data_IF_576620765458
#
_entry.id   IF_576620765458
#
_cell.length_a   1.000
_cell.length_b   1.000
_cell.length_c   1.000
_cell.angle_alpha   90.00
_cell.angle_beta   90.00
_cell.angle_gamma   90.00
#
_symmetry.space_group_name_H-M   'P 1'
#
loop_
_entity.id
_entity.type
_entity.pdbx_description
1 polymer ?
#
# COMPACT_ATOMS: atom_id res chain seq x y z
N UNK A 1 -7.88 13.65 23.01
CA UNK A 1 -8.11 12.34 23.93
C UNK A 1 -9.03 12.01 22.98
N UNK A 2 -8.60 10.59 23.14
CA UNK A 2 -10.14 9.45 22.58
C UNK A 2 -11.35 9.92 23.16
N UNK A 3 -12.56 10.04 22.13
CA UNK A 3 -13.82 10.16 22.62
C UNK A 3 -14.34 8.64 23.58
N UNK A 4 -14.64 9.59 24.66
CA UNK A 4 -14.93 7.66 25.57
C UNK A 4 -16.42 7.40 25.02
N UNK A 5 -17.30 8.04 24.47
CA UNK A 5 -18.05 7.42 23.77
C UNK A 5 -18.13 6.19 22.59
N UNK A 6 -16.43 6.55 21.76
CA UNK A 6 -16.57 5.51 20.79
C UNK A 6 -16.17 4.46 21.32
N UNK A 7 -16.08 4.15 22.59
CA UNK A 7 -15.09 2.81 23.26
C UNK A 7 -16.57 2.15 24.05
N UNK A 8 -18.10 2.63 23.83
CA UNK A 8 -19.10 1.87 24.33
C UNK A 8 -18.96 1.44 25.58
N UNK A 9 -18.28 2.07 26.18
CA UNK A 9 -17.85 1.54 27.97
C UNK A 9 -17.43 -0.40 28.01
N UNK A 10 -16.70 -0.56 27.12
CA UNK A 10 -16.18 -1.96 27.47
C UNK A 10 -14.78 -1.82 26.62
N UNK A 11 -13.54 -1.64 28.00
CA UNK A 11 -12.66 -1.54 27.44
C UNK A 11 -11.50 -2.84 27.52
N UNK A 12 -10.41 -2.73 26.67
CA UNK A 12 -9.65 -4.01 26.79
C UNK A 12 -9.93 -5.15 28.05
N UNK A 13 -10.35 -4.38 29.12
CA UNK A 13 -10.01 -4.75 30.56
C UNK A 13 -11.15 -5.85 31.15
N UNK A 14 -12.71 -5.22 30.72
CA UNK A 14 -13.55 -6.01 30.75
C UNK A 14 -14.33 -6.47 29.85
N UNK A 15 -13.39 -7.48 28.78
CA UNK A 15 -14.03 -8.53 28.39
C UNK A 15 -13.24 -9.66 27.91
N UNK A 16 -13.83 -10.57 27.98
CA UNK A 16 -13.34 -12.40 28.12
C UNK A 16 -11.91 -12.40 27.06
N UNK A 17 -11.23 -13.02 27.16
CA UNK A 17 -10.37 -13.44 26.49
C UNK A 17 -11.39 -14.20 24.38
N UNK A 18 -12.36 -14.78 24.89
CA UNK A 18 -13.29 -15.20 23.47
C UNK A 18 -13.92 -13.93 22.72
N UNK A 19 -14.00 -12.83 24.07
CA UNK A 19 -15.26 -11.63 23.09
C UNK A 19 -14.03 -10.71 22.20
N UNK A 20 -12.45 -10.76 23.07
CA UNK A 20 -11.48 -10.08 22.27
C UNK A 20 -11.13 -11.12 20.62
N UNK A 21 -11.00 -11.95 21.10
CA UNK A 21 -10.68 -13.04 19.30
C UNK A 21 -12.06 -12.70 18.85
N UNK A 22 -13.39 -12.90 19.21
CA UNK A 22 -14.26 -12.53 18.22
C UNK A 22 -14.16 -10.99 17.27
N UNK A 23 -14.12 -10.10 18.44
CA UNK A 23 -13.63 -8.59 17.54
C UNK A 23 -12.23 -8.97 16.70
N UNK A 24 -11.21 -9.35 17.14
CA UNK A 24 -10.24 -9.23 16.38
C UNK A 24 -10.26 -10.26 14.72
N UNK A 25 -11.09 -11.48 15.11
CA UNK A 25 -11.68 -12.10 14.16
C UNK A 25 -12.02 -11.26 13.11
N UNK A 26 -13.78 -10.64 13.84
CA UNK A 26 -14.46 -9.53 12.87
C UNK A 26 -13.64 -8.12 12.29
N UNK A 27 -12.96 -7.71 13.05
CA UNK A 27 -12.00 -6.60 12.72
C UNK A 27 -10.92 -7.16 11.33
N UNK A 28 -10.13 -7.91 11.73
CA UNK A 28 -9.61 -8.69 10.55
C UNK A 28 -10.04 -8.74 9.17
N UNK A 29 -11.54 -9.63 9.43
CA UNK A 29 -12.72 -9.69 8.32
C UNK A 29 -12.64 -8.42 7.61
N UNK A 30 -13.53 -7.69 8.13
CA UNK A 30 -13.18 -6.23 7.44
C UNK A 30 -12.00 -5.93 6.60
N UNK A 31 -11.29 -5.72 7.77
CA UNK A 31 -9.81 -5.08 7.20
C UNK A 31 -9.24 -5.78 5.49
N UNK A 32 -9.78 -7.38 5.56
CA UNK A 32 -9.38 -7.77 4.41
C UNK A 32 -10.63 -7.39 3.60
N UNK A 33 -11.34 -7.49 3.83
CA UNK A 33 -12.62 -7.64 2.88
C UNK A 33 -12.76 -5.72 2.12
N UNK A 34 -12.27 -4.66 2.80
CA UNK A 34 -11.49 -3.45 2.52
C UNK A 34 -10.48 -3.82 1.59
N UNK A 35 -9.32 -4.09 1.93
CA UNK A 35 -8.39 -4.30 1.31
C UNK A 35 -8.53 -4.97 0.14
N UNK A 36 -9.34 -5.94 -0.33
CA UNK A 36 -9.74 -6.75 -1.73
C UNK A 36 -10.55 -6.09 -2.67
N UNK A 37 -11.08 -5.07 -1.83
CA UNK A 37 -12.24 -4.04 -2.69
C UNK A 37 -11.16 -2.72 -3.09
N UNK A 38 -10.30 -2.62 -2.36
CA UNK A 38 -9.70 -1.54 -2.95
C UNK A 38 -8.35 -1.86 -3.56
N UNK A 39 -8.04 -3.13 -4.02
CA UNK A 39 -7.07 -3.92 -5.20
C UNK A 39 -8.00 -4.26 -6.19
N UNK A 40 -9.03 -4.40 -5.92
CA UNK A 40 -9.96 -4.54 -7.34
C UNK A 40 -10.17 -3.57 -8.08
N UNK A 41 -10.80 -2.70 -7.19
CA UNK A 41 -10.98 -0.99 -7.37
C UNK A 41 -9.67 -0.83 -8.42
N UNK A 42 -8.49 -0.85 -8.05
CA UNK A 42 -7.29 -0.70 -9.24
C UNK A 42 -7.28 -1.46 -10.02
N UNK A 43 -7.24 -2.24 -9.86
CA UNK A 43 -7.37 -3.22 -11.05
C UNK A 43 -8.51 -2.83 -12.21
N UNK A 44 -9.45 -2.56 -11.82
CA UNK A 44 -10.51 -2.04 -12.82
C UNK A 44 -10.19 -1.01 -13.34
N UNK A 45 -9.94 -0.03 -12.41
CA UNK A 45 -9.72 1.59 -13.05
C UNK A 45 -8.15 1.23 -14.14
N UNK A 46 -7.06 0.78 -13.86
CA UNK A 46 -6.02 0.44 -14.78
C UNK A 46 -6.53 -0.29 -15.94
N UNK A 47 -7.50 -1.19 -15.72
CA UNK A 47 -7.84 -1.81 -16.96
C UNK A 47 -8.98 -0.51 -17.96
N UNK A 48 -9.71 0.48 -17.19
CA UNK A 48 -10.21 1.12 -17.85
C UNK A 48 -9.45 2.11 -18.67
N UNK A 49 -8.25 2.66 -17.50
CA UNK A 49 -7.79 3.49 -18.08
C UNK A 49 -6.72 3.15 -19.59
N UNK A 50 -6.04 1.95 -19.51
CA UNK A 50 -5.61 1.56 -20.44
C UNK A 50 -6.81 0.61 -21.92
N UNK A 51 -7.91 1.15 -21.99
CA UNK A 51 -8.55 0.81 -22.78
C UNK A 51 -8.16 2.01 -24.11
N UNK A 52 -8.53 1.63 -25.44
CA UNK A 52 -8.45 2.33 -26.74
C UNK A 52 -9.64 3.00 -26.76
N UNK A 53 -8.73 4.44 -27.48
CA UNK A 53 -10.20 5.42 -27.51
C UNK A 53 -10.21 5.59 -28.92
N UNK A 54 -11.04 6.44 -29.91
CA UNK A 54 -10.98 6.78 -30.96
C UNK A 54 -11.81 7.86 -30.95
N UNK A 55 -10.91 8.67 -30.55
CA UNK A 55 -11.58 10.50 -30.24
C UNK A 55 -10.92 11.32 -31.35
N UNK A 56 -12.00 11.75 -32.04
CA UNK A 56 -11.66 12.76 -33.33
C UNK A 56 -11.00 13.94 -32.72
N UNK A 57 -10.38 14.73 -31.76
CA UNK A 57 -9.43 15.61 -30.51
C UNK A 57 -8.11 14.59 -30.39
N UNK A 58 -8.39 13.84 -29.66
CA UNK A 58 -7.05 13.03 -28.76
C UNK A 58 -6.31 12.19 -29.90
N UNK A 59 -6.85 10.84 -30.67
CA UNK A 59 -6.69 10.18 -31.22
C UNK A 59 -5.36 10.88 -32.45
N UNK A 60 -5.73 11.53 -33.03
CA UNK A 60 -4.96 12.07 -34.06
C UNK A 60 -3.63 13.10 -33.47
N UNK A 61 -3.69 13.76 -31.93
CA UNK A 61 -2.67 14.36 -32.09
C UNK A 61 -1.90 13.24 -30.74
N UNK A 62 -2.24 12.06 -30.03
CA UNK A 62 -1.63 11.49 -29.70
C UNK A 62 -0.64 10.49 -30.65
N UNK A 63 -1.49 10.10 -31.81
CA UNK A 63 -0.93 9.39 -32.74
C UNK A 63 0.49 9.84 -33.54
N UNK A 64 0.28 11.52 -33.96
CA UNK A 64 1.38 12.06 -33.98
C UNK A 64 2.41 12.23 -32.64
N UNK A 65 2.48 12.15 -31.86
CA UNK A 65 3.38 12.12 -30.55
C UNK A 65 4.26 10.98 -30.65
N UNK A 66 3.11 9.83 -31.05
CA UNK A 66 4.06 8.07 -30.85
C UNK A 66 3.23 7.71 -29.81
N UNK A 67 2.44 8.28 -29.49
CA UNK A 67 1.60 7.38 -28.09
C UNK A 67 0.32 7.11 -28.46
N UNK A 68 0.25 5.73 -27.56
CA UNK A 68 -1.07 5.04 -27.70
C UNK A 68 -2.12 6.02 -27.06
N UNK A 69 -3.14 5.98 -28.08
CA UNK A 69 -4.44 6.64 -28.14
C UNK A 69 -5.73 5.58 -26.96
N UNK A 70 -5.41 5.68 -25.68
CA UNK A 70 -5.57 4.81 -23.91
C UNK A 70 -6.56 6.18 -23.50
N UNK A 71 -7.74 6.05 -23.00
CA UNK A 71 -8.49 6.81 -21.81
C UNK A 71 -7.42 7.52 -20.81
N UNK A 72 -5.94 6.40 -20.71
CA UNK A 72 -5.17 7.03 -19.82
C UNK A 72 -4.28 8.33 -20.63
N UNK A 73 -3.83 8.14 -21.36
CA UNK A 73 -3.04 9.30 -22.33
C UNK A 73 -3.68 10.30 -22.86
N UNK A 74 -5.21 10.29 -23.31
CA UNK A 74 -5.61 11.46 -23.47
C UNK A 74 -6.49 11.92 -22.04
N UNK A 75 -6.74 11.63 -21.12
CA UNK A 75 -6.88 12.12 -19.69
C UNK A 75 -5.73 12.99 -19.54
N UNK A 76 -4.26 12.29 -19.69
CA UNK A 76 -2.92 13.09 -19.08
C UNK A 76 -3.01 13.91 -19.86
N UNK A 77 -3.51 14.27 -20.83
CA UNK A 77 -3.11 15.61 -22.18
C UNK A 77 -3.97 16.43 -21.80
N UNK A 78 -5.23 15.82 -21.49
CA UNK A 78 -6.23 16.78 -21.45
C UNK A 78 -6.22 18.04 -20.13
N UNK A 79 -5.40 17.14 -18.66
CA UNK A 79 -5.03 17.83 -17.72
C UNK A 79 -4.04 18.47 -18.13
N UNK A 80 -2.97 18.59 -18.98
CA UNK A 80 -1.87 19.70 -19.60
C UNK A 80 -2.61 20.31 -20.07
N UNK A 81 -3.69 20.08 -21.04
CA UNK A 81 -3.38 21.48 -21.87
C UNK A 81 -4.79 22.23 -21.03
N UNK A 82 -5.16 21.86 -19.71
CA UNK A 82 -5.81 22.73 -19.13
C UNK A 82 -5.09 23.55 -18.08
N UNK A 83 -3.64 23.02 -17.88
CA UNK A 83 -2.89 23.42 -16.80
C UNK A 83 -1.94 24.64 -17.89
N UNK A 84 -2.11 24.14 -19.19
CA UNK A 84 -1.68 25.70 -19.57
C UNK A 84 -2.46 26.71 -19.93
N UNK A 85 -4.19 26.03 -20.26
CA UNK A 85 -4.62 27.45 -19.68
C UNK A 85 -4.96 27.74 -18.52
N UNK A 86 -4.48 27.76 -17.97
CA UNK A 86 -4.40 28.74 -16.36
C UNK A 86 -4.95 27.54 -15.29
N UNK A 87 -5.67 26.62 -15.53
CA UNK A 87 -5.92 25.85 -14.22
C UNK A 87 -5.07 25.17 -13.29
N UNK A 88 -5.44 26.10 -12.12
CA UNK A 88 -4.43 25.61 -11.01
C UNK A 88 -4.39 24.51 -10.66
N UNK A 89 -5.43 23.58 -10.38
CA UNK A 89 -6.12 22.32 -10.05
C UNK A 89 -5.34 21.01 -10.86
N UNK A 90 -5.41 21.36 -12.71
CA UNK A 90 -4.85 20.88 -12.96
C UNK A 90 -3.00 20.26 -13.31
N UNK A 91 -2.93 21.89 -12.90
CA UNK A 91 -1.23 22.02 -12.51
C UNK A 91 -0.72 21.19 -11.35
N UNK A 92 -1.56 21.33 -10.08
CA UNK A 92 -0.88 20.63 -9.33
C UNK A 92 -1.39 19.13 -10.04
N UNK A 93 -2.57 18.83 -10.35
CA UNK A 93 -2.52 17.50 -10.82
C UNK A 93 -0.93 16.61 -11.42
N UNK A 94 -0.70 17.45 -12.71
CA UNK A 94 0.41 17.23 -13.47
C UNK A 94 1.84 17.38 -12.66
N UNK A 95 1.84 18.47 -11.90
CA UNK A 95 3.21 18.41 -11.17
C UNK A 95 3.26 17.45 -10.08
N UNK A 96 2.40 17.05 -9.49
CA UNK A 96 2.35 14.94 -8.50
C UNK A 96 2.97 14.10 -9.13
N UNK A 97 2.69 14.10 -10.57
CA UNK A 97 3.22 13.36 -11.38
C UNK A 97 4.33 13.24 -11.81
N UNK A 98 4.80 14.54 -12.04
CA UNK A 98 6.31 14.90 -12.83
C UNK A 98 7.47 14.76 -11.38
N UNK A 99 7.17 14.21 -10.51
CA UNK A 99 8.07 13.60 -9.15
C UNK A 99 8.19 14.96 -8.49
N UNK A 100 7.41 15.89 -8.67
CA UNK A 100 7.41 17.09 -7.76
C UNK A 100 6.29 16.66 -6.39
N UNK A 101 6.97 15.79 -5.52
CA UNK A 101 6.41 15.44 -4.46
C UNK A 101 5.82 16.69 -3.52
N UNK A 102 4.29 16.73 -3.83
CA UNK A 102 3.65 17.80 -2.31
C UNK A 102 4.70 17.25 -0.99
N UNK A 103 4.56 16.55 -0.78
CA UNK A 103 5.09 16.26 0.83
C UNK A 103 6.46 16.45 1.07
N UNK A 104 6.39 17.70 1.81
CA UNK A 104 8.20 18.09 2.24
C UNK A 104 8.63 17.31 2.91
N UNK A 105 10.01 17.62 2.12
CA UNK A 105 11.63 16.60 2.69
C UNK A 105 11.25 16.30 3.93
N UNK A 106 11.02 17.15 4.77
CA UNK A 106 10.40 16.70 6.34
C UNK A 106 9.39 15.63 6.79
N UNK A 107 8.48 15.86 6.16
CA UNK A 107 7.81 14.59 6.44
C UNK A 107 7.95 13.43 6.00
N UNK A 108 8.98 13.30 5.04
CA UNK A 108 9.69 11.92 4.99
C UNK A 108 10.45 11.43 5.69
N UNK A 109 11.36 12.40 6.06
CA UNK A 109 12.68 12.12 6.81
C UNK A 109 11.84 11.74 8.28
N UNK A 110 10.63 12.54 8.53
CA UNK A 110 9.67 12.43 10.07
C UNK A 110 9.35 10.82 9.85
N UNK A 111 8.80 10.35 8.82
CA UNK A 111 8.57 8.60 8.52
C UNK A 111 9.24 8.02 8.42
N UNK A 112 10.63 8.29 7.98
CA UNK A 112 11.82 7.60 7.83
C UNK A 112 12.39 7.38 9.69
N UNK A 113 12.41 8.14 10.42
CA UNK A 113 12.80 8.30 11.54
C UNK A 113 11.82 7.49 12.46
N UNK A 114 10.50 7.78 12.47
CA UNK A 114 9.64 7.00 13.04
C UNK A 114 9.63 5.45 12.65
N UNK A 115 10.14 5.36 11.37
CA UNK A 115 10.04 3.51 11.21
C UNK A 115 11.30 3.23 11.58
N UNK A 116 12.50 4.01 11.54
CA UNK A 116 13.65 3.23 12.01
C UNK A 116 13.59 3.52 14.03
N UNK A 117 12.83 4.41 14.29
CA UNK A 117 12.33 4.14 16.17
C UNK A 117 11.81 3.19 16.09
N UNK A 118 10.25 2.74 15.78
CA UNK A 118 9.78 1.24 15.81
C UNK A 118 10.39 0.15 15.21
N UNK A 119 11.48 0.47 14.41
CA UNK A 119 12.42 -1.20 14.83
C UNK A 119 13.55 -0.99 15.68
N UNK A 120 14.25 0.14 15.99
CA UNK A 120 14.69 -0.10 16.61
C UNK A 120 14.41 -0.20 18.46
N UNK A 121 12.25 -0.01 18.36
CA UNK A 121 11.88 -0.44 19.70
C UNK A 121 11.49 -1.83 19.61
N UNK A 122 11.27 -2.36 18.38
CA UNK A 122 11.12 -3.55 17.78
C UNK A 122 12.13 -4.74 18.74
N UNK A 123 13.49 -4.25 17.96
CA UNK A 123 14.60 -5.18 18.27
C UNK A 123 14.81 -4.99 20.05
N UNK A 124 14.82 -3.79 20.36
CA UNK A 124 15.20 -3.75 21.94
C UNK A 124 13.95 -4.34 22.80
N UNK A 125 12.46 -4.66 22.20
CA UNK A 125 11.58 -5.35 22.96
C UNK A 125 11.70 -7.42 22.54
N UNK A 126 12.07 -7.39 21.15
CA UNK A 126 11.85 -8.64 20.87
C UNK A 126 13.23 -9.14 20.96
N UNK A 127 14.62 -8.63 21.07
CA UNK A 127 15.52 -9.13 20.57
C UNK A 127 16.01 -9.89 19.11
N UNK A 128 14.56 -9.90 18.18
CA UNK A 128 15.22 -9.92 16.82
C UNK A 128 15.87 -8.93 15.74
N UNK A 129 17.22 -9.22 16.02
CA UNK A 129 17.92 -8.62 15.07
C UNK A 129 18.00 -9.10 13.92
N UNK A 130 17.38 -7.98 12.33
CA UNK A 130 16.97 -8.99 10.87
C UNK A 130 18.48 -8.99 10.58
N UNK A 131 19.77 -9.60 11.51
CA UNK A 131 20.99 -9.33 10.50
C UNK A 131 20.88 -10.59 9.73
N UNK A 132 22.13 -10.48 8.66
CA UNK A 132 22.08 -11.45 8.14
C UNK A 132 22.60 -13.13 8.20
N UNK A 133 23.27 -12.84 9.41
CA UNK A 133 23.55 -14.27 10.31
C UNK A 133 22.45 -14.56 11.05
N UNK A 134 21.44 -13.89 11.59
CA UNK A 134 20.22 -14.32 12.63
C UNK A 134 19.42 -14.95 11.57
N UNK A 135 19.04 -14.30 10.03
CA UNK A 135 18.53 -15.06 8.62
C UNK A 135 18.88 -16.44 8.24
N UNK A 136 20.45 -16.35 8.50
CA UNK A 136 21.38 -17.74 7.98
C UNK A 136 21.28 -18.77 9.01
N UNK A 137 20.98 -18.75 10.78
CA UNK A 137 20.67 -19.66 11.31
C UNK A 137 19.68 -19.72 11.38
N UNK A 138 18.60 -18.76 10.60
CA UNK A 138 17.03 -19.62 10.72
C UNK A 138 16.81 -20.57 9.55
N UNK A 139 17.07 -20.13 8.51
CA UNK A 139 17.71 -20.90 7.75
C UNK A 139 17.71 -22.88 7.76
N UNK A 140 19.24 -22.10 8.43
CA UNK A 140 19.31 -24.12 8.94
C UNK A 140 18.83 -24.40 9.87
N UNK A 141 18.59 -23.99 10.68
CA UNK A 141 16.97 -24.68 11.91
C UNK A 141 16.04 -25.04 10.58
N UNK A 142 15.39 -24.53 9.93
CA UNK A 142 14.43 -25.02 9.01
C UNK A 142 14.92 -25.72 8.11
N UNK A 143 15.73 -26.13 7.43
CA UNK A 143 16.38 -27.14 7.07
C UNK A 143 16.65 -28.54 7.57
N UNK A 144 17.46 -28.22 8.89
CA UNK A 144 17.55 -29.68 9.65
C UNK A 144 16.34 -30.12 10.53
N UNK A 145 15.11 -29.02 10.48
CA UNK A 145 13.49 -29.53 10.95
C UNK A 145 12.63 -30.36 9.61
N UNK A 146 13.06 -29.58 8.21
CA UNK A 146 12.67 -30.54 6.95
C UNK A 146 13.03 -31.90 6.89
N UNK A 147 14.77 -31.86 7.11
CA UNK A 147 15.55 -33.23 6.91
C UNK A 147 15.01 -33.95 7.47
N UNK A 148 14.54 -33.82 8.95
CA UNK A 148 14.32 -35.05 10.27
C UNK A 148 12.68 -35.20 9.80
N UNK A 149 11.83 -34.05 9.56
CA UNK A 149 10.29 -34.76 8.82
C UNK A 149 10.48 -35.59 7.87
N UNK A 150 11.37 -35.31 7.12
CA UNK A 150 11.55 -36.50 6.24
C UNK A 150 11.97 -37.80 6.53
N UNK A 151 13.23 -37.67 7.19
CA UNK A 151 13.36 -39.02 7.55
C UNK A 151 12.50 -39.97 8.58
N UNK A 152 11.60 -38.98 9.17
CA UNK A 152 10.64 -39.65 10.14
C UNK A 152 9.33 -40.45 9.25
N UNK A 153 9.13 -39.92 7.95
CA UNK A 153 7.85 -39.87 6.59
C UNK A 153 8.47 -41.23 6.18
N UNK A 154 9.93 -42.03 6.09
CA UNK A 154 10.54 -42.77 5.25
C UNK A 154 11.46 -43.93 6.38
N UNK A 155 10.22 -44.49 7.46
CA UNK A 155 10.45 -45.57 8.29
C UNK A 155 9.42 -45.76 8.70
#
# INVERSE_FOLDING_TARGET
MANNENLKGYGFHERTAKEQREIAVMGGKASGEARRRKANFRKTLNQLLATEIDSPEWTPVLEAMGLESTLETAMLAAQIKEAVNGNTKAAYFVAQYAGQSPEPEENIKNREADTELKKARKQAVTGENETEEALEKLDNILKEMRDNAVKQETE
#
